data_IF_926231876549
#
_entry.id   IF_926231876549
#
_cell.length_a   1.000
_cell.length_b   1.000
_cell.length_c   1.000
_cell.angle_alpha   90.00
_cell.angle_beta   90.00
_cell.angle_gamma   90.00
#
_symmetry.space_group_name_H-M   'P 1'
#
loop_
_entity.id
_entity.type
_entity.pdbx_description
1 polymer ?
#
# COMPACT_ATOMS: atom_id res chain seq x y z
N UNK A 1 7.86 20.46 4.18
CA UNK A 1 8.41 20.48 2.63
C UNK A 1 6.96 21.57 2.12
N UNK A 2 6.09 21.21 2.36
CA UNK A 2 4.74 22.19 1.91
C UNK A 2 3.83 21.54 0.45
N UNK A 3 4.60 20.04 0.08
CA UNK A 3 4.76 19.24 -1.16
C UNK A 3 3.22 18.61 -1.04
N UNK A 4 2.93 17.85 0.05
CA UNK A 4 1.74 16.75 0.19
C UNK A 4 0.52 17.64 -0.15
N UNK A 5 -0.12 17.19 -1.09
CA UNK A 5 -1.88 17.25 -1.50
C UNK A 5 -2.30 18.09 -0.42
N UNK A 6 -2.32 17.22 1.01
CA UNK A 6 -3.44 17.72 1.94
C UNK A 6 -2.58 18.75 3.12
N UNK A 7 -2.78 19.94 3.24
CA UNK A 7 -2.34 20.84 4.27
C UNK A 7 -3.32 21.29 4.84
N UNK A 8 -3.39 20.92 6.11
CA UNK A 8 -4.73 20.90 7.38
C UNK A 8 -4.60 22.09 7.75
N UNK A 9 -5.31 22.77 8.97
CA UNK A 9 -5.28 24.06 9.20
C UNK A 9 -4.22 23.73 10.52
N UNK A 10 -4.00 25.12 11.10
CA UNK A 10 -3.71 24.98 12.00
C UNK A 10 -3.99 25.19 13.51
N UNK A 11 -4.02 24.82 14.62
CA UNK A 11 -3.39 23.76 15.11
C UNK A 11 -3.86 22.59 14.54
N UNK A 12 -2.72 21.30 14.61
CA UNK A 12 -2.84 20.01 13.63
C UNK A 12 -1.88 19.10 14.27
N UNK A 13 -2.46 18.20 15.10
CA UNK A 13 -2.02 16.91 15.45
C UNK A 13 -1.20 15.92 14.67
N UNK A 14 0.30 15.96 14.44
CA UNK A 14 0.69 14.92 12.78
C UNK A 14 0.02 13.28 13.19
N UNK A 15 -0.06 12.48 12.31
CA UNK A 15 -0.41 11.18 12.83
C UNK A 15 -1.28 11.44 11.94
N UNK A 16 -1.55 9.82 10.23
CA UNK A 16 -2.50 9.73 10.42
C UNK A 16 -3.53 8.25 10.29
N UNK A 17 -2.82 7.69 11.35
CA UNK A 17 -3.80 5.85 11.91
C UNK A 17 -3.02 6.22 13.15
N UNK A 18 -3.72 5.14 14.29
CA UNK A 18 -3.16 4.83 15.48
C UNK A 18 -4.18 3.56 16.01
N UNK A 19 -3.63 2.91 17.23
CA UNK A 19 -4.56 1.89 17.64
C UNK A 19 -4.25 2.03 19.10
N UNK A 20 -4.96 1.39 19.39
CA UNK A 20 -5.30 1.65 21.43
C UNK A 20 -6.68 1.00 22.34
N UNK A 21 -7.04 1.65 23.20
CA UNK A 21 -7.67 0.74 24.13
C UNK A 21 -9.01 2.09 24.42
N UNK A 22 -10.17 1.34 23.90
CA UNK A 22 -11.12 2.36 24.25
C UNK A 22 -11.40 2.07 25.94
N UNK A 23 -11.41 3.91 26.09
CA UNK A 23 -11.53 4.25 27.48
C UNK A 23 -12.86 4.94 28.16
N UNK A 24 -13.48 5.60 27.14
CA UNK A 24 -15.50 6.06 27.35
C UNK A 24 -16.12 5.88 25.86
N UNK A 25 -17.20 5.71 25.97
CA UNK A 25 -17.96 5.82 24.83
C UNK A 25 -19.11 6.82 25.34
N UNK A 26 -19.73 7.37 23.97
CA UNK A 26 -20.51 8.70 23.92
C UNK A 26 -22.23 7.35 24.01
N UNK A 27 -22.87 8.42 23.95
CA UNK A 27 -24.45 7.79 24.39
C UNK A 27 -24.94 7.44 22.60
N UNK A 28 -25.47 6.25 23.02
CA UNK A 28 -26.23 5.64 21.76
C UNK A 28 -24.96 4.59 21.17
N UNK A 29 -23.78 4.73 21.32
CA UNK A 29 -22.72 3.93 20.97
C UNK A 29 -22.73 2.32 21.42
N UNK A 30 -23.14 1.29 20.61
CA UNK A 30 -24.00 0.02 21.31
C UNK A 30 -22.65 -1.29 20.58
N UNK A 31 -21.98 -0.54 19.56
CA UNK A 31 -21.14 -1.97 18.56
C UNK A 31 -19.40 -1.50 19.51
N UNK A 32 -19.26 -0.72 20.07
CA UNK A 32 -17.78 -0.83 20.64
C UNK A 32 -18.37 -0.73 22.30
N UNK A 33 -17.59 -1.23 23.36
CA UNK A 33 -16.94 -0.99 24.62
C UNK A 33 -15.70 -0.71 25.11
N UNK A 34 -15.76 -0.05 26.51
CA UNK A 34 -14.32 0.38 27.46
C UNK A 34 -13.82 -0.89 27.04
N UNK A 35 -12.45 -0.74 27.48
CA UNK A 35 -11.77 -2.08 27.50
C UNK A 35 -11.26 -3.13 25.82
N UNK A 36 -12.38 -2.58 24.95
CA UNK A 36 -12.21 -3.02 23.25
C UNK A 36 -10.47 -2.13 22.98
N UNK A 37 -10.19 -3.56 22.24
CA UNK A 37 -8.51 -2.94 21.33
C UNK A 37 -8.77 -2.45 20.13
N UNK A 38 -8.47 -1.51 19.85
CA UNK A 38 -8.98 -0.88 18.35
C UNK A 38 -7.84 -0.18 17.58
N UNK A 39 -7.86 -0.37 16.25
CA UNK A 39 -7.38 0.32 15.22
C UNK A 39 -8.27 1.65 14.89
N UNK A 40 -7.63 2.73 14.31
CA UNK A 40 -8.26 3.45 13.39
C UNK A 40 -7.65 4.43 12.44
N UNK A 41 -8.13 5.51 11.58
CA UNK A 41 -7.59 6.37 10.89
C UNK A 41 -7.82 7.99 12.04
N UNK A 42 -6.15 8.42 11.90
CA UNK A 42 -6.37 9.21 12.45
C UNK A 42 -5.97 9.28 13.92
N UNK A 43 -5.95 10.26 15.24
CA UNK A 43 -5.68 10.24 16.27
C UNK A 43 -3.64 10.09 16.80
N UNK A 44 -3.29 10.34 15.92
CA UNK A 44 -1.90 10.40 15.71
C UNK A 44 -0.80 10.02 16.99
N UNK A 45 -0.49 11.25 17.01
CA UNK A 45 0.49 11.28 18.39
C UNK A 45 0.03 12.16 19.61
N UNK A 46 -1.09 11.63 20.07
CA UNK A 46 -2.10 11.77 21.16
C UNK A 46 -1.78 10.96 22.26
N UNK A 47 -2.28 11.29 23.52
CA UNK A 47 -2.74 9.95 24.56
C UNK A 47 -4.26 9.67 24.67
N UNK A 48 -4.85 10.76 24.36
CA UNK A 48 -6.58 10.62 24.07
C UNK A 48 -7.22 11.37 22.71
N UNK A 49 -8.31 10.89 22.13
CA UNK A 49 -8.70 11.15 20.97
C UNK A 49 -10.36 10.69 21.14
N UNK A 50 -10.96 11.32 20.86
CA UNK A 50 -12.33 11.63 20.36
C UNK A 50 -12.95 10.78 19.21
N UNK A 51 -13.44 9.71 18.90
CA UNK A 51 -13.54 9.21 16.99
C UNK A 51 -15.11 8.63 17.21
N UNK A 52 -15.49 8.92 16.28
CA UNK A 52 -16.74 8.19 15.63
C UNK A 52 -16.43 6.80 15.74
N UNK A 53 -17.45 5.81 16.33
CA UNK A 53 -17.29 4.41 16.96
C UNK A 53 -17.23 3.47 15.27
N UNK A 54 -17.87 4.44 14.29
CA UNK A 54 -17.60 3.48 12.67
C UNK A 54 -16.42 3.78 12.05
N UNK A 55 -15.44 4.34 12.85
CA UNK A 55 -14.31 4.70 12.29
C UNK A 55 -12.79 3.86 13.15
N UNK A 56 -13.51 2.99 14.05
CA UNK A 56 -12.95 1.87 14.81
C UNK A 56 -13.18 0.25 14.46
N UNK A 57 -12.14 -0.09 14.27
CA UNK A 57 -11.99 -1.87 13.86
C UNK A 57 -11.01 -2.68 15.01
N UNK A 58 -11.89 -3.49 15.45
CA UNK A 58 -11.61 -4.70 16.55
C UNK A 58 -10.03 -4.83 16.29
N UNK A 59 -8.91 -5.19 17.01
CA UNK A 59 -8.03 -6.11 16.66
C UNK A 59 -7.88 -7.46 17.93
N UNK A 60 -7.15 -8.28 17.26
CA UNK A 60 -6.62 -9.72 18.02
C UNK A 60 -6.57 -9.30 19.84
N UNK A 61 -6.98 -9.60 20.55
CA UNK A 61 -6.05 -9.19 21.89
C UNK A 61 -4.55 -9.86 21.81
N UNK A 62 -3.73 -10.26 20.74
CA UNK A 62 -2.48 -10.85 21.07
C UNK A 62 -2.03 -10.09 19.76
N UNK A 63 -2.61 -9.17 19.10
CA UNK A 63 -1.99 -8.00 17.89
C UNK A 63 -1.07 -7.29 18.58
N UNK A 64 -0.05 -6.73 18.65
CA UNK A 64 0.70 -5.65 18.94
C UNK A 64 -0.32 -4.55 18.57
N UNK A 65 -0.24 -3.24 19.63
CA UNK A 65 -0.61 -2.27 18.82
C UNK A 65 0.74 -1.56 17.83
N UNK A 66 1.68 -1.47 17.89
CA UNK A 66 2.27 -0.87 17.24
C UNK A 66 2.35 -1.54 15.76
N UNK A 67 2.26 -2.84 15.57
CA UNK A 67 1.76 -3.55 14.30
C UNK A 67 0.28 -3.03 13.37
N UNK A 68 -0.91 -3.00 14.68
CA UNK A 68 -1.91 -2.31 14.48
C UNK A 68 -2.36 -0.99 14.08
N UNK A 69 -1.36 -0.09 14.09
CA UNK A 69 -1.10 1.33 13.95
C UNK A 69 -0.74 1.54 12.76
N UNK A 70 -0.11 0.35 12.10
CA UNK A 70 0.72 0.43 11.06
C UNK A 70 -0.40 -0.24 9.61
N UNK A 71 -1.40 -0.70 9.94
CA UNK A 71 -2.36 -1.71 9.17
C UNK A 71 -2.99 -0.56 8.53
N UNK A 72 -3.83 0.42 9.02
CA UNK A 72 -5.44 1.08 8.37
C UNK A 72 -4.71 2.12 7.07
N UNK A 73 -3.47 2.78 7.22
CA UNK A 73 -3.33 3.06 5.66
C UNK A 73 -2.15 2.86 4.81
N UNK A 74 -1.18 1.96 4.95
CA UNK A 74 -0.64 0.97 4.56
C UNK A 74 -1.19 -0.21 3.85
N UNK A 75 -2.12 -1.11 4.75
CA UNK A 75 -3.04 -1.91 4.20
C UNK A 75 -4.77 -1.52 3.44
N UNK A 76 -5.13 -0.59 3.63
CA UNK A 76 -6.18 0.43 2.86
C UNK A 76 -5.83 0.46 1.32
N UNK A 77 -4.57 0.82 1.60
CA UNK A 77 -4.07 1.65 0.56
C UNK A 77 -3.94 0.86 -0.77
N UNK A 78 -2.76 -0.04 -0.02
CA UNK A 78 -2.80 -1.22 -0.80
C UNK A 78 -3.73 -2.60 -1.45
N UNK A 79 -4.68 -1.97 0.09
CA UNK A 79 -5.65 -3.50 -1.01
C UNK A 79 -6.95 -2.42 -1.94
N UNK A 80 -7.18 -1.24 -1.83
CA UNK A 80 -7.62 -0.39 -2.97
C UNK A 80 -6.99 -0.64 -4.04
N UNK A 81 -5.89 -0.56 -3.75
CA UNK A 81 -4.67 -0.58 -5.15
C UNK A 81 -5.03 -1.64 -5.78
N UNK A 82 -4.53 -2.90 -5.25
CA UNK A 82 -4.40 -4.11 -5.69
C UNK A 82 -5.95 -4.85 -6.24
N UNK A 83 -7.00 -4.78 -5.33
CA UNK A 83 -8.31 -5.11 -5.78
C UNK A 83 -9.19 -3.85 -6.73
N UNK A 84 -9.47 -2.49 -6.55
CA UNK A 84 -10.35 -2.40 -6.81
C UNK A 84 -9.55 -1.26 -8.14
N UNK A 85 -8.41 -1.20 -7.54
CA UNK A 85 -7.65 -0.11 -8.93
C UNK A 85 -7.14 -1.03 -9.93
N UNK A 86 -6.39 -2.11 -9.71
CA UNK A 86 -5.23 -3.01 -10.09
C UNK A 86 -6.29 -4.42 -10.59
N UNK A 87 -7.34 -4.80 -10.17
CA UNK A 87 -8.17 -5.63 -10.47
C UNK A 87 -7.11 -7.08 -10.39
N UNK A 88 -6.35 -7.23 -9.15
CA UNK A 88 -5.36 -8.39 -9.43
C UNK A 88 -6.42 -9.96 -9.52
N UNK A 89 -5.52 -10.52 -9.96
CA UNK A 89 -6.39 -11.72 -10.66
C UNK A 89 -5.22 -13.02 -9.68
N UNK A 90 -5.38 -14.10 -9.28
CA UNK A 90 -4.94 -15.27 -8.91
C UNK A 90 -3.69 -15.74 -10.04
N UNK A 91 -2.26 -16.11 -9.81
CA UNK A 91 -1.25 -16.19 -11.09
C UNK A 91 -0.77 -15.32 -11.95
N UNK A 92 -1.48 -13.90 -11.46
CA UNK A 92 -0.81 -12.62 -12.38
C UNK A 92 0.73 -12.43 -11.70
N UNK A 93 1.53 -11.75 -12.19
CA UNK A 93 2.79 -11.67 -11.81
C UNK A 93 2.70 -10.25 -11.31
N UNK A 94 3.26 -9.78 -10.08
CA UNK A 94 2.88 -8.28 -9.33
C UNK A 94 4.63 -7.95 -9.29
N UNK A 95 4.96 -6.85 -9.84
CA UNK A 95 6.29 -6.64 -9.25
C UNK A 95 5.73 -5.25 -8.28
N UNK A 96 6.09 -5.24 -7.04
CA UNK A 96 6.59 -4.38 -5.96
C UNK A 96 7.84 -3.76 -5.78
N UNK A 97 7.83 -1.99 -6.31
CA UNK A 97 8.57 -1.14 -5.83
C UNK A 97 8.79 -0.86 -4.81
N UNK A 98 10.00 -0.19 -3.80
CA UNK A 98 9.68 0.27 -2.33
C UNK A 98 9.44 -0.56 -1.60
N UNK A 99 9.60 -2.13 -2.05
CA UNK A 99 9.13 -3.16 -1.15
C UNK A 99 9.25 -3.48 0.68
N UNK A 100 10.33 -3.04 0.82
CA UNK A 100 10.28 -3.16 2.17
C UNK A 100 9.90 -1.59 2.71
N UNK A 101 9.13 -0.76 2.28
CA UNK A 101 8.38 0.32 2.76
C UNK A 101 7.41 0.07 3.29
N UNK A 102 6.55 0.44 3.96
CA UNK A 102 4.68 0.52 4.66
C UNK A 102 3.60 -0.18 3.82
N UNK A 103 3.92 0.85 2.18
CA UNK A 103 2.43 0.07 1.10
C UNK A 103 3.31 -1.16 0.67
N UNK A 104 4.62 -0.91 0.34
CA UNK A 104 5.01 -1.92 -0.61
C UNK A 104 5.52 -3.27 0.29
N UNK A 105 5.63 -3.72 1.59
CA UNK A 105 5.45 -4.60 2.74
C UNK A 105 4.12 -4.64 2.91
N UNK A 106 2.98 -4.24 2.62
CA UNK A 106 1.51 -4.85 2.51
C UNK A 106 1.10 -4.95 1.42
N UNK A 107 1.93 -4.59 0.00
CA UNK A 107 1.48 -5.25 -1.10
C UNK A 107 2.38 -6.79 -1.02
N UNK A 108 3.33 -6.72 -1.01
CA UNK A 108 3.99 -8.31 -0.92
C UNK A 108 2.69 -9.55 -0.21
N UNK A 109 2.47 -9.08 0.91
CA UNK A 109 1.35 -10.01 1.27
C UNK A 109 -0.32 -9.48 1.31
N UNK A 110 -0.74 -8.82 0.48
CA UNK A 110 -1.93 -8.87 0.08
C UNK A 110 -1.77 -9.37 -1.43
N UNK A 111 -0.55 -9.23 -2.46
CA UNK A 111 -0.55 -9.89 -3.45
C UNK A 111 -0.59 -11.28 -3.28
N UNK A 112 0.60 -12.09 -2.37
CA UNK A 112 0.23 -13.34 -2.30
C UNK A 112 -1.09 -13.97 -1.67
N UNK A 113 -1.47 -12.57 -0.87
CA UNK A 113 -2.75 -13.95 -0.67
C UNK A 113 -3.89 -13.37 -1.41
N UNK A 114 -3.69 -12.84 -2.43
CA UNK A 114 -4.10 -12.61 -3.95
C UNK A 114 -3.64 -13.78 -4.83
N UNK A 115 -3.14 -14.45 -4.57
CA UNK A 115 -2.82 -15.35 -5.35
C UNK A 115 -1.58 -15.31 -6.27
N UNK A 116 -0.95 -14.10 -5.90
CA UNK A 116 0.10 -13.39 -7.52
C UNK A 116 1.79 -14.22 -7.02
N UNK A 117 2.16 -14.16 -7.96
CA UNK A 117 4.01 -14.84 -7.96
C UNK A 117 4.08 -12.99 -8.03
N UNK A 118 4.92 -12.71 -6.44
CA UNK A 118 5.55 -11.27 -6.25
C UNK A 118 6.99 -11.12 -6.58
N UNK A 119 7.07 -10.24 -7.14
CA UNK A 119 8.64 -9.67 -7.64
C UNK A 119 8.80 -8.71 -7.16
N UNK A 120 9.85 -8.56 -5.79
CA UNK A 120 9.97 -7.48 -4.50
C UNK A 120 11.54 -6.74 -5.32
N UNK A 121 11.37 -5.62 -5.40
CA UNK A 121 12.15 -4.66 -5.42
C UNK A 121 13.03 -3.91 -4.02
N UNK A 122 13.99 -4.19 -3.82
CA UNK A 122 14.52 -3.30 -2.26
C UNK A 122 15.85 -2.89 -2.13
N UNK A 123 16.52 -2.04 -1.44
CA UNK A 123 18.02 -1.76 -1.80
C UNK A 123 18.60 -2.46 -0.50
N UNK A 124 19.63 -3.28 -0.50
CA UNK A 124 20.22 -3.43 0.58
C UNK A 124 20.05 -4.93 1.47
N UNK A 125 20.75 -5.80 2.40
CA UNK A 125 20.78 -7.04 2.70
C UNK A 125 19.37 -6.96 3.28
N UNK A 126 19.45 -6.45 4.35
CA UNK A 126 18.36 -6.24 5.24
C UNK A 126 17.19 -5.82 4.55
N UNK A 127 17.02 -5.16 3.58
CA UNK A 127 15.49 -4.99 2.97
C UNK A 127 15.13 -6.23 2.45
N UNK A 128 16.46 -6.68 1.77
CA UNK A 128 15.61 -7.80 0.87
C UNK A 128 15.47 -9.01 1.59
N UNK A 129 16.33 -9.12 3.09
CA UNK A 129 15.86 -10.39 3.71
C UNK A 129 14.10 -10.13 3.90
N UNK A 130 14.21 -9.06 4.64
CA UNK A 130 12.32 -8.48 5.36
C UNK A 130 11.82 -9.01 3.88
N UNK A 131 11.69 -8.47 2.64
CA UNK A 131 10.84 -8.53 1.43
C UNK A 131 10.38 -9.69 1.44
N UNK A 132 11.46 -10.80 1.63
CA UNK A 132 11.07 -12.23 1.51
C UNK A 132 10.38 -12.94 2.41
N UNK A 133 11.05 -12.74 3.78
CA UNK A 133 10.34 -13.00 5.04
C UNK A 133 8.80 -12.83 5.13
N UNK A 134 8.57 -11.49 4.47
CA UNK A 134 7.28 -11.33 3.97
C UNK A 134 6.11 -11.87 2.88
N UNK A 135 6.69 -12.90 2.40
CA UNK A 135 6.54 -13.60 1.39
C UNK A 135 6.92 -13.53 0.05
N UNK A 136 7.17 -12.90 -0.72
CA UNK A 136 7.94 -12.46 -2.39
C UNK A 136 8.75 -13.95 -2.63
N UNK A 137 8.42 -14.03 -3.73
CA UNK A 137 8.65 -15.41 -4.05
C UNK A 137 10.14 -14.80 -5.06
N UNK A 138 10.50 -13.70 -5.42
CA UNK A 138 11.84 -13.26 -6.13
C UNK A 138 11.69 -11.56 -5.51
N UNK A 139 13.03 -11.53 -5.02
CA UNK A 139 13.84 -10.50 -4.08
C UNK A 139 14.76 -10.13 -4.55
N UNK A 140 14.74 -8.68 -5.21
CA UNK A 140 15.70 -7.82 -6.22
C UNK A 140 16.55 -7.01 -5.43
N UNK A 141 17.91 -6.39 -5.55
CA UNK A 141 19.07 -5.45 -4.59
C UNK A 141 19.27 -4.95 -5.70
N UNK A 142 18.20 -3.76 -5.59
CA UNK A 142 18.47 -2.69 -6.77
C UNK A 142 19.78 -2.05 -6.50
N UNK A 143 20.46 -2.26 -5.38
CA UNK A 143 21.97 -1.28 -5.28
C UNK A 143 23.29 -2.36 -5.69
N UNK A 144 22.81 -3.81 -5.99
CA UNK A 144 23.94 -4.36 -6.67
C UNK A 144 23.24 -4.74 -7.88
N UNK A 145 22.34 -4.74 -8.82
CA UNK A 145 21.79 -5.05 -9.97
C UNK A 145 20.89 -3.48 -10.29
N UNK A 146 22.03 -2.24 -11.36
CA UNK A 146 21.53 -1.20 -11.65
C UNK A 146 20.53 -1.35 -12.78
N UNK A 147 20.52 -2.59 -13.33
CA UNK A 147 19.96 -3.21 -14.32
C UNK A 147 18.70 -4.43 -14.29
N UNK A 148 18.09 -4.23 -13.29
CA UNK A 148 17.47 -5.07 -12.48
C UNK A 148 15.80 -5.26 -13.84
N UNK A 149 15.76 -4.20 -14.80
CA UNK A 149 15.21 -4.71 -15.16
C UNK A 149 14.69 -6.24 -16.08
N UNK A 150 15.98 -6.15 -16.97
CA UNK A 150 16.63 -7.68 -17.22
C UNK A 150 16.17 -8.62 -16.47
N UNK A 151 16.44 -8.85 -14.94
CA UNK A 151 16.23 -9.97 -13.78
C UNK A 151 14.60 -10.13 -14.37
N UNK A 152 14.22 -8.83 -13.35
CA UNK A 152 12.36 -9.43 -13.45
C UNK A 152 11.82 -9.52 -14.91
N UNK A 153 12.17 -9.11 -16.34
CA UNK A 153 11.78 -9.71 -17.35
C UNK A 153 11.91 -11.40 -17.72
N UNK A 154 13.39 -11.58 -16.54
CA UNK A 154 13.24 -13.15 -17.28
C UNK A 154 12.24 -13.84 -16.11
N UNK A 155 12.56 -13.15 -14.92
CA UNK A 155 11.81 -14.10 -13.85
C UNK A 155 10.61 -14.41 -14.19
N UNK A 156 9.37 -13.49 -14.64
CA UNK A 156 8.15 -12.69 -15.10
C UNK A 156 7.69 -13.81 -16.35
N UNK A 157 8.68 -14.25 -17.39
CA UNK A 157 8.75 -14.73 -18.47
C UNK A 157 8.43 -13.65 -19.50
N UNK A 158 9.01 -12.43 -19.63
CA UNK A 158 8.92 -11.16 -20.70
C UNK A 158 8.39 -10.19 -19.78
N UNK A 159 7.69 -10.21 -18.89
CA UNK A 159 7.01 -9.16 -18.26
C UNK A 159 6.17 -9.56 -17.35
N UNK A 160 5.38 -8.33 -16.59
CA UNK A 160 4.81 -8.25 -14.92
C UNK A 160 3.22 -8.11 -15.75
N UNK A 161 2.55 -8.48 -15.24
CA UNK A 161 1.02 -8.23 -15.00
C UNK A 161 0.75 -6.78 -14.44
N UNK A 162 0.86 -6.58 -13.23
CA UNK A 162 0.62 -5.43 -12.63
C UNK A 162 1.86 -5.16 -11.90
N UNK A 163 2.09 -3.79 -11.33
CA UNK A 163 3.29 -3.11 -11.06
C UNK A 163 2.73 -1.70 -10.08
N UNK A 164 3.18 -2.40 -8.87
CA UNK A 164 2.53 -1.38 -7.60
C UNK A 164 4.03 -0.06 -7.42
N UNK A 165 3.89 0.66 -7.77
CA UNK A 165 4.58 1.72 -7.38
C UNK A 165 4.49 2.95 -6.98
N UNK A 166 5.68 3.04 -5.09
CA UNK A 166 5.08 3.98 -4.65
C UNK A 166 6.37 4.86 -4.71
N UNK A 167 7.44 4.40 -5.48
CA UNK A 167 9.06 5.73 -5.70
C UNK A 167 8.81 6.35 -6.57
N UNK A 168 8.20 6.57 -8.36
CA UNK A 168 8.66 7.38 -8.67
C UNK A 168 9.75 7.32 -9.60
N UNK A 169 9.36 9.04 -9.73
CA UNK A 169 11.02 9.54 -10.29
C UNK A 169 11.45 7.96 -11.53
N UNK A 170 12.90 8.00 -12.15
CA UNK A 170 13.55 7.42 -12.25
C UNK A 170 13.11 5.53 -12.86
N UNK A 171 12.88 5.25 -10.98
CA UNK A 171 12.03 3.94 -10.70
C UNK A 171 11.23 3.23 -11.53
N UNK A 172 10.27 4.80 -12.04
CA UNK A 172 8.80 4.23 -12.98
C UNK A 172 8.78 4.00 -14.45
N UNK A 173 10.51 4.68 -14.49
CA UNK A 173 11.42 4.77 -15.93
C UNK A 173 11.59 3.42 -16.09
N UNK A 174 12.13 2.29 -15.13
CA UNK A 174 12.67 1.05 -15.18
C UNK A 174 11.43 -0.11 -15.54
N UNK A 175 10.35 0.53 -14.31
CA UNK A 175 8.88 -0.31 -14.05
C UNK A 175 8.16 -0.49 -15.62
N UNK A 176 7.94 0.76 -15.63
CA UNK A 176 7.26 0.44 -17.24
C UNK A 176 7.91 -0.21 -18.38
N UNK A 177 9.16 -0.51 -18.52
CA UNK A 177 10.34 -1.94 -19.18
C UNK A 177 9.69 -3.02 -18.95
N UNK A 178 9.45 -3.38 -17.71
CA UNK A 178 8.91 -4.73 -17.29
C UNK A 178 7.45 -4.73 -17.94
N UNK A 179 6.87 -3.78 -18.14
CA UNK A 179 5.61 -4.42 -18.06
C UNK A 179 5.31 -5.52 -19.31
N UNK A 180 4.00 -6.03 -19.12
CA UNK A 180 3.54 -7.28 -19.82
C UNK A 180 2.85 -6.39 -20.84
N UNK A 181 2.26 -7.59 -21.97
CA UNK A 181 0.85 -6.44 -22.66
C UNK A 181 -0.07 -6.94 -21.73
N UNK A 182 -1.04 -5.47 -22.09
CA UNK A 182 -1.77 -5.63 -20.97
C UNK A 182 -1.90 -5.18 -20.11
N UNK A 183 -0.47 -4.88 -19.42
CA UNK A 183 -0.08 -4.65 -17.62
C UNK A 183 -1.11 -3.49 -17.25
N UNK A 184 -0.75 -3.34 -15.93
CA UNK A 184 -1.33 -2.47 -15.28
C UNK A 184 -0.23 -1.65 -14.48
N UNK A 185 -0.08 -0.47 -14.74
CA UNK A 185 1.41 0.38 -14.05
C UNK A 185 0.58 1.16 -12.75
N UNK A 186 0.40 0.53 -11.50
CA UNK A 186 -0.39 1.25 -10.38
C UNK A 186 0.68 2.47 -9.66
N UNK A 187 0.37 3.65 -9.88
CA UNK A 187 0.74 4.71 -9.24
C UNK A 187 0.53 5.14 -8.13
N UNK A 188 1.11 4.67 -6.99
CA UNK A 188 1.20 5.11 -5.45
C UNK A 188 1.80 6.12 -4.57
N UNK A 189 2.70 6.87 -5.49
CA UNK A 189 3.12 7.86 -4.93
C UNK A 189 4.46 7.86 -5.65
N UNK A 190 5.71 9.31 -5.05
CA UNK A 190 6.58 9.67 -5.79
C UNK A 190 7.55 10.41 -4.69
N UNK A 191 8.50 9.29 -3.82
CA UNK A 191 9.15 9.73 -2.96
C UNK A 191 10.32 9.95 -3.89
N UNK A 192 11.02 9.59 -4.94
CA UNK A 192 11.81 9.78 -5.58
C UNK A 192 11.58 10.78 -6.71
N UNK A 193 10.02 11.34 -7.25
CA UNK A 193 9.61 12.16 -8.09
C UNK A 193 8.67 11.92 -8.70
N UNK A 194 8.49 13.15 -9.39
CA UNK A 194 7.10 12.81 -10.39
C UNK A 194 8.02 12.34 -11.36
N UNK A 195 7.66 10.88 -12.11
CA UNK A 195 7.52 10.71 -13.81
C UNK A 195 6.96 11.15 -14.75
N UNK A 196 7.69 11.40 -15.56
CA UNK A 196 7.30 11.43 -16.96
C UNK A 196 6.66 10.15 -17.67
N UNK A 197 5.69 9.73 -18.27
CA UNK A 197 5.55 8.86 -18.56
C UNK A 197 5.35 9.00 -20.32
N UNK A 198 5.95 8.78 -21.41
CA UNK A 198 6.02 8.73 -23.11
C UNK A 198 5.08 7.87 -23.31
N UNK A 199 3.41 8.68 -23.79
CA UNK A 199 2.67 7.58 -24.48
C UNK A 199 2.94 7.40 -25.47
N UNK A 200 3.96 7.54 -26.02
CA UNK A 200 4.37 5.91 -26.69
C UNK A 200 4.53 4.57 -26.85
N UNK A 201 4.98 4.33 -25.26
CA UNK A 201 5.76 3.16 -24.84
C UNK A 201 4.31 2.39 -24.26
N UNK A 202 3.58 3.11 -23.85
CA UNK A 202 2.10 3.02 -23.15
C UNK A 202 1.06 2.33 -24.60
N UNK A 203 1.45 2.87 -25.75
CA UNK A 203 0.51 2.63 -26.65
C UNK A 203 1.24 1.11 -27.26
N UNK A 204 2.86 0.69 -27.88
CA UNK A 204 3.12 0.09 -27.95
C UNK A 204 3.26 -1.13 -27.59
N UNK A 205 3.17 -1.16 -25.66
CA UNK A 205 2.72 -2.55 -24.96
C UNK A 205 1.29 -2.56 -24.67
N UNK A 206 0.74 -1.87 -25.25
CA UNK A 206 -0.77 -1.58 -24.65
C UNK A 206 -1.42 -1.80 -23.40
N UNK A 207 -0.22 -1.53 -22.16
CA UNK A 207 -0.60 -1.50 -20.92
C UNK A 207 -1.02 -0.12 -20.45
N UNK A 208 -1.96 -0.20 -19.19
CA UNK A 208 -2.47 1.08 -18.42
C UNK A 208 -1.96 1.54 -17.69
N UNK A 209 -1.77 2.54 -17.39
CA UNK A 209 -1.10 3.54 -16.16
C UNK A 209 -2.50 4.29 -15.20
N UNK A 210 -2.84 3.71 -13.99
CA UNK A 210 -3.53 3.91 -12.91
C UNK A 210 -3.20 4.50 -11.87
N UNK A 211 -4.01 5.62 -11.15
CA UNK A 211 -3.60 6.84 -10.32
C UNK A 211 -4.48 5.94 -9.22
N UNK A 212 -3.70 5.78 -7.92
CA UNK A 212 -4.20 5.25 -6.99
C UNK A 212 -4.01 6.81 -5.72
N UNK A 213 -5.64 6.74 -5.36
CA UNK A 213 -5.44 7.96 -4.45
C UNK A 213 -6.45 7.18 -3.13
N UNK A 214 -6.06 6.67 -2.57
CA UNK A 214 -7.04 6.39 -1.69
C UNK A 214 -7.71 7.49 -0.77
N UNK A 215 -7.17 7.89 0.08
CA UNK A 215 -7.40 8.55 0.75
C UNK A 215 -9.05 9.80 0.34
N UNK A 216 -8.15 9.95 -0.99
CA UNK A 216 -9.60 10.79 -1.80
C UNK A 216 -10.99 10.10 -1.59
N UNK A 217 -10.76 8.53 -1.96
CA UNK A 217 -11.90 7.84 -2.01
C UNK A 217 -12.21 7.57 -1.23
N UNK A 218 -12.33 7.29 0.22
CA UNK A 218 -12.88 7.50 1.56
C UNK A 218 -13.63 8.78 1.27
N UNK A 219 -13.45 9.89 0.97
CA UNK A 219 -14.69 11.47 0.89
C UNK A 219 -15.86 10.80 -0.52
N UNK A 220 -15.44 9.69 -1.14
CA UNK A 220 -16.30 9.61 -2.43
C UNK A 220 -17.17 8.46 -1.46
N UNK A 221 -17.10 7.38 -0.96
CA UNK A 221 -17.50 6.21 -0.33
C UNK A 221 -17.23 6.02 0.87
N UNK A 222 -17.77 6.46 1.82
CA UNK A 222 -17.13 6.45 2.94
C UNK A 222 -17.52 4.98 3.65
N UNK A 223 -18.64 4.20 2.89
CA UNK A 223 -19.24 2.96 3.37
C UNK A 223 -17.66 1.78 2.88
N UNK A 224 -16.99 2.06 2.06
CA UNK A 224 -15.72 0.87 1.58
C UNK A 224 -14.89 0.88 2.61
N UNK A 225 -14.36 1.79 3.23
CA UNK A 225 -13.70 1.32 3.94
C UNK A 225 -13.66 0.68 5.24
N UNK A 226 -14.94 0.52 5.63
CA UNK A 226 -15.05 -1.14 6.71
C UNK A 226 -15.03 -1.80 5.46
N UNK A 227 -15.25 -2.24 4.62
CA UNK A 227 -15.11 -3.79 3.83
C UNK A 227 -13.93 -3.75 3.40
N UNK A 228 -13.27 -2.91 3.22
CA UNK A 228 -11.56 -3.08 2.81
C UNK A 228 -10.96 -3.29 4.43
N UNK A 229 -10.92 -3.23 5.63
CA UNK A 229 -11.06 -3.18 6.60
C UNK A 229 -11.51 -4.36 7.03
N UNK A 230 -12.50 -5.24 6.87
CA UNK A 230 -12.64 -6.46 6.90
C UNK A 230 -12.17 -7.55 6.44
N UNK A 231 -11.70 -7.10 5.15
CA UNK A 231 -10.94 -8.64 3.65
C UNK A 231 -9.66 -8.12 4.14
N UNK A 232 -9.09 -7.02 5.39
CA UNK A 232 -7.72 -6.99 5.86
C UNK A 232 -6.94 -7.75 7.09
N UNK A 233 -8.54 -7.68 8.28
CA UNK A 233 -8.42 -8.42 9.05
C UNK A 233 -8.44 -9.58 8.97
#
# INVERSE_FOLDING_TARGET
RGEYQIKPPLPWTPGGESAGVVTKIGEGVTDISPGDRVMMLGGGLIEHVNVRSTGLWRIPDNFPFEKAAAVPVNYGTTWFALHQRGDIQPGETLLVTGAAGGTGSAAIQLGKAAGAIVIAIAGGSEKTKQAKLLGADHVIDHRLNSNWVDEVREVSNGGVDLAYDPVGGDTTHQVRRCMAWDGRLLIIGFVAGIPDLPANHMLLKNYSVIGVHWGASLGRDPQSLSKQMESVL
#
